data_IF_121991975184
#
_entry.id   IF_121991975184
#
_cell.length_a   1.000
_cell.length_b   1.000
_cell.length_c   1.000
_cell.angle_alpha   90.00
_cell.angle_beta   90.00
_cell.angle_gamma   90.00
#
_symmetry.space_group_name_H-M   'P 1'
#
loop_
_entity.id
_entity.type
_entity.pdbx_description
1 polymer ?
#
# COMPACT_ATOMS: atom_id res chain seq x y z
N UNK A 1 -13.22 -10.78 -2.32
CA UNK A 1 -12.24 -11.15 -3.42
C UNK A 1 -11.83 -10.20 -4.16
N UNK A 2 -10.27 -9.71 -4.11
CA UNK A 2 -9.75 -8.65 -4.62
C UNK A 2 -10.06 -8.56 -5.82
N UNK A 3 -10.59 -7.02 -6.78
CA UNK A 3 -10.68 -6.73 -7.80
C UNK A 3 -9.44 -6.83 -8.41
N UNK A 4 -9.66 -7.49 -9.03
CA UNK A 4 -8.75 -6.92 -10.92
C UNK A 4 -7.81 -5.71 -10.62
N UNK A 5 -8.88 -4.88 -10.77
CA UNK A 5 -8.31 -3.25 -10.52
C UNK A 5 -7.28 -2.86 -9.89
N UNK A 6 -7.72 -4.06 -7.69
CA UNK A 6 -7.26 -3.18 -7.07
C UNK A 6 -5.55 -3.79 -7.24
N UNK A 7 -5.36 -5.37 -7.32
CA UNK A 7 -3.95 -5.78 -7.90
C UNK A 7 -3.77 -5.40 -8.18
N UNK A 8 -3.83 -4.56 -9.90
CA UNK A 8 -3.33 -3.53 -10.75
C UNK A 8 -2.74 -2.71 -10.44
N UNK A 9 -3.78 -1.53 -9.73
CA UNK A 9 -3.05 -0.67 -8.91
C UNK A 9 -2.18 -0.61 -7.79
N UNK A 10 -2.31 -1.73 -6.99
CA UNK A 10 -1.27 -2.32 -5.80
C UNK A 10 0.08 -2.50 -6.05
N UNK A 11 0.01 -3.31 -7.95
CA UNK A 11 1.75 -3.73 -8.64
C UNK A 11 2.42 -2.25 -9.17
N UNK A 12 1.17 -1.70 -9.75
CA UNK A 12 1.52 0.36 -10.14
C UNK A 12 2.13 0.46 -9.21
N UNK A 13 1.62 0.94 -8.33
CA UNK A 13 1.96 1.75 -6.50
C UNK A 13 3.26 0.84 -6.12
N UNK A 14 3.10 -0.23 -6.23
CA UNK A 14 5.10 -1.25 -5.59
C UNK A 14 5.77 -0.71 -7.07
N UNK A 15 5.67 -0.66 -8.12
CA UNK A 15 6.42 -0.05 -9.18
C UNK A 15 7.04 1.09 -8.70
N UNK A 16 6.09 1.82 -8.54
CA UNK A 16 6.42 3.43 -8.79
C UNK A 16 6.97 3.38 -7.16
N UNK A 17 6.57 2.73 -5.78
CA UNK A 17 7.09 2.83 -4.62
C UNK A 17 9.19 2.61 -4.86
N UNK A 18 8.93 1.57 -5.87
CA UNK A 18 10.46 1.08 -5.93
C UNK A 18 11.52 2.03 -6.65
N UNK A 19 10.67 2.47 -8.07
CA UNK A 19 11.56 3.63 -8.59
C UNK A 19 11.95 4.86 -7.80
N UNK A 20 11.11 5.06 -7.31
CA UNK A 20 11.56 6.32 -6.11
C UNK A 20 12.21 5.92 -5.34
N UNK A 21 12.35 5.02 -4.60
CA UNK A 21 13.65 4.35 -3.68
C UNK A 21 14.78 4.31 -4.00
N UNK A 22 14.50 3.68 -5.51
CA UNK A 22 15.47 3.65 -6.51
C UNK A 22 16.52 5.44 -6.45
N UNK A 23 15.57 5.63 -7.10
CA UNK A 23 15.66 7.38 -7.34
C UNK A 23 17.03 8.11 -6.35
N UNK A 24 16.12 7.56 -5.35
CA UNK A 24 16.49 8.51 -3.91
C UNK A 24 18.13 8.00 -3.67
N UNK A 25 18.35 6.27 -3.51
CA UNK A 25 19.20 5.53 -3.72
C UNK A 25 20.77 6.38 -4.68
N UNK A 26 20.37 6.47 -5.83
CA UNK A 26 21.01 6.98 -7.16
C UNK A 26 21.99 8.67 -6.66
N UNK A 27 20.71 9.11 -6.02
CA UNK A 27 20.25 10.69 -5.64
C UNK A 27 21.24 10.88 -4.75
N UNK A 28 21.10 9.85 -3.92
CA UNK A 28 22.64 10.50 -2.95
C UNK A 28 23.93 9.19 -3.25
N UNK A 29 23.81 8.50 -4.04
CA UNK A 29 24.83 8.08 -4.09
C UNK A 29 25.85 9.23 -5.00
N UNK A 30 25.34 9.84 -6.32
CA UNK A 30 25.99 10.81 -7.14
C UNK A 30 25.62 12.59 -6.34
N UNK A 31 25.27 12.45 -5.69
CA UNK A 31 24.96 13.97 -4.51
C UNK A 31 24.49 14.60 -5.56
N UNK A 32 23.69 14.87 -6.27
CA UNK A 32 22.68 15.24 -7.26
C UNK A 32 21.72 16.13 -6.24
N UNK A 33 21.66 15.88 -5.19
CA UNK A 33 20.45 17.00 -4.27
C UNK A 33 18.64 16.39 -3.94
N UNK A 34 18.74 15.64 -4.77
CA UNK A 34 17.80 15.10 -5.85
C UNK A 34 16.77 14.39 -4.72
N UNK A 35 17.18 13.29 -3.68
CA UNK A 35 17.23 12.76 -2.49
C UNK A 35 15.81 12.43 -2.13
N UNK A 36 15.24 13.86 -1.83
CA UNK A 36 13.90 14.32 -1.46
C UNK A 36 12.90 13.82 -2.32
N UNK A 37 13.34 13.93 -3.57
CA UNK A 37 12.15 13.56 -4.86
C UNK A 37 11.80 12.59 -4.88
N UNK A 38 13.36 11.87 -4.54
CA UNK A 38 12.79 10.17 -4.94
C UNK A 38 12.14 9.27 -3.52
N UNK A 39 12.80 9.69 -2.55
CA UNK A 39 11.82 9.88 -1.06
C UNK A 39 10.59 10.18 -0.57
N UNK A 40 9.80 11.32 -1.36
CA UNK A 40 8.63 11.72 -1.60
C UNK A 40 7.79 11.05 -2.27
N UNK A 41 8.66 10.43 -3.94
CA UNK A 41 7.68 9.36 -4.63
C UNK A 41 7.36 8.13 -4.23
N UNK A 42 8.61 7.48 -3.61
CA UNK A 42 8.20 6.22 -2.76
C UNK A 42 7.47 6.46 -1.63
N UNK A 43 7.34 7.37 -0.90
CA UNK A 43 6.59 7.86 0.49
C UNK A 43 5.19 7.96 0.06
N UNK A 44 4.84 8.71 -1.33
CA UNK A 44 2.92 9.06 -1.49
C UNK A 44 3.07 7.68 -2.12
N UNK A 45 4.13 6.60 -2.73
CA UNK A 45 3.41 5.88 -3.46
C UNK A 45 2.73 4.31 -2.53
N UNK A 46 3.66 4.31 -1.46
CA UNK A 46 3.01 3.68 -0.40
C UNK A 46 2.05 3.77 0.61
N UNK A 47 2.08 5.64 0.83
CA UNK A 47 0.98 5.79 1.67
C UNK A 47 -0.60 5.48 0.51
N UNK A 48 -0.72 5.01 -0.76
CA UNK A 48 -1.40 5.02 -1.95
C UNK A 48 -2.10 4.06 -1.77
N UNK A 49 -0.42 2.74 -1.44
CA UNK A 49 -0.97 1.07 -0.93
C UNK A 49 -1.56 0.99 0.23
N UNK A 50 -1.42 1.94 1.18
CA UNK A 50 -1.82 1.36 2.25
C UNK A 50 -3.23 2.12 2.29
N UNK A 51 -3.76 3.14 1.84
CA UNK A 51 -5.28 3.95 1.74
C UNK A 51 -6.05 2.97 0.70
N UNK A 52 -5.47 2.42 -0.45
CA UNK A 52 -6.65 1.51 -1.29
C UNK A 52 -6.56 -0.54 -0.55
N UNK A 53 -4.84 -0.90 0.20
CA UNK A 53 -5.43 -1.75 0.83
C UNK A 53 -6.49 -1.79 2.52
N UNK A 54 -6.67 -0.53 3.13
CA UNK A 54 -7.17 -0.59 3.87
C UNK A 54 -8.02 -1.71 4.36
N UNK A 55 -9.14 -1.41 3.52
CA UNK A 55 -10.59 -2.33 3.51
C UNK A 55 -10.61 -3.57 4.14
N UNK A 56 -9.46 -3.98 3.72
CA UNK A 56 -8.37 -5.58 3.77
C UNK A 56 -7.79 -5.70 4.71
N UNK A 57 -7.37 -5.20 5.74
CA UNK A 57 -6.66 -4.75 7.00
C UNK A 57 -7.35 -4.53 8.37
N UNK A 58 -8.82 -4.12 8.12
CA UNK A 58 -9.73 -4.28 9.51
C UNK A 58 -10.80 -4.65 9.04
N UNK A 59 -11.01 -5.85 8.33
CA UNK A 59 -12.04 -6.90 7.63
C UNK A 59 -12.60 -8.38 8.40
N UNK A 60 -10.95 -8.87 8.67
CA UNK A 60 -10.90 -9.91 9.32
C UNK A 60 -10.99 -10.49 10.53
N UNK A 61 -11.31 -9.42 11.49
CA UNK A 61 -11.57 -9.38 13.11
C UNK A 61 -12.67 -8.90 14.21
N UNK A 62 -14.00 -9.08 13.59
CA UNK A 62 -15.43 -8.33 14.25
C UNK A 62 -16.06 -9.33 13.34
N UNK A 63 -16.03 -10.58 13.45
CA UNK A 63 -17.11 -11.50 12.98
C UNK A 63 -17.30 -13.24 13.76
N UNK A 64 -16.82 -13.44 15.07
CA UNK A 64 -17.08 -13.78 15.94
C UNK A 64 -18.40 -14.84 16.63
N UNK A 65 -19.01 -15.04 15.61
CA UNK A 65 -20.36 -15.30 15.72
C UNK A 65 -20.86 -16.01 17.16
N UNK A 66 -21.85 -15.74 18.07
CA UNK A 66 -22.46 -16.34 18.73
C UNK A 66 -24.17 -16.01 18.47
N UNK A 67 -24.38 -16.51 17.50
CA UNK A 67 -26.02 -16.70 16.93
C UNK A 67 -26.53 -18.35 17.71
N UNK A 68 -26.94 -17.98 18.93
CA UNK A 68 -27.34 -19.28 19.53
C UNK A 68 -28.86 -19.27 19.67
N UNK A 69 -29.75 -20.06 18.56
CA UNK A 69 -31.25 -20.26 18.84
C UNK A 69 -32.55 -19.74 19.07
N UNK A 70 -33.43 -19.48 18.47
CA UNK A 70 -34.78 -19.03 19.41
C UNK A 70 -35.91 -20.80 19.22
N UNK A 71 -35.36 -20.72 20.70
CA UNK A 71 -36.08 -21.74 21.02
C UNK A 71 -37.75 -21.48 21.25
N UNK A 72 -38.72 -21.45 20.47
CA UNK A 72 -39.87 -21.64 20.79
C UNK A 72 -40.84 -21.51 21.85
#
# INVERSE_FOLDING_TARGET
>A
MVSKRRLGASLLLLGLAFVGAFHAVVAVAFDTGLAYVGAGLAGLAVLALLVINLPTLGGDGADGGSDGEPGS
#
